data_IF_485524091110
#
_entry.id   IF_485524091110
#
_cell.length_a   1.000
_cell.length_b   1.000
_cell.length_c   1.000
_cell.angle_alpha   90.00
_cell.angle_beta   90.00
_cell.angle_gamma   90.00
#
_symmetry.space_group_name_H-M   'P 1'
#
loop_
_entity.id
_entity.type
_entity.pdbx_description
1 polymer ?
#
# COMPACT_ATOMS: atom_id res chain seq x y z
N UNK A 1 2.38 -15.72 18.69
CA UNK A 1 1.16 -15.06 19.28
C UNK A 1 1.59 -13.83 19.39
N UNK A 2 0.86 -12.59 18.85
CA UNK A 2 1.03 -11.36 19.34
C UNK A 2 0.03 -10.81 20.22
N UNK A 3 0.01 -10.18 21.25
CA UNK A 3 -0.78 -9.33 21.91
C UNK A 3 -0.81 -8.21 22.37
N UNK A 4 -1.32 -7.17 22.42
CA UNK A 4 -1.88 -5.75 22.70
C UNK A 4 -2.65 -5.82 24.37
N UNK A 5 -2.17 -5.24 25.21
CA UNK A 5 -2.76 -4.93 26.33
C UNK A 5 -3.23 -3.93 26.51
N UNK A 6 -4.29 -3.13 26.32
CA UNK A 6 -4.97 -1.47 27.02
C UNK A 6 -3.32 -0.17 26.37
N UNK A 7 -3.44 -1.25 25.29
CA UNK A 7 -2.34 -0.20 24.68
C UNK A 7 -2.98 1.03 24.32
N UNK A 8 -2.25 2.61 24.74
CA UNK A 8 -2.60 3.91 24.39
C UNK A 8 -0.94 4.28 23.92
N UNK A 9 -1.33 5.14 22.73
CA UNK A 9 0.28 5.93 21.82
C UNK A 9 -0.31 7.13 21.70
N UNK A 10 0.54 7.97 21.80
CA UNK A 10 0.40 9.43 21.08
C UNK A 10 1.66 10.36 20.31
N UNK A 11 1.55 10.77 19.15
CA UNK A 11 2.87 11.04 18.97
C UNK A 11 2.97 12.75 19.51
N UNK A 12 4.37 12.90 19.47
CA UNK A 12 4.68 14.54 20.57
C UNK A 12 3.97 15.37 19.74
N UNK A 13 3.57 16.09 20.49
CA UNK A 13 2.95 17.61 19.82
C UNK A 13 3.53 18.26 18.52
N UNK A 14 3.60 18.04 17.58
CA UNK A 14 4.46 19.11 16.47
C UNK A 14 4.20 20.74 16.76
N UNK A 15 5.21 21.58 17.75
CA UNK A 15 4.99 22.87 17.88
C UNK A 15 4.07 23.52 17.02
N UNK A 16 3.42 24.80 17.55
CA UNK A 16 2.12 25.28 16.55
C UNK A 16 2.08 26.06 15.57
N UNK A 17 2.16 24.54 14.25
CA UNK A 17 1.57 24.91 13.37
C UNK A 17 0.31 25.37 13.32
N UNK A 18 -0.27 26.78 12.89
CA UNK A 18 -1.77 27.07 12.90
C UNK A 18 -2.55 26.09 13.60
N UNK A 19 -2.59 26.54 14.81
CA UNK A 19 -3.83 26.80 15.93
C UNK A 19 -4.62 25.41 16.35
N UNK A 20 -4.31 24.19 15.91
CA UNK A 20 -4.80 23.12 15.84
C UNK A 20 -4.00 21.72 16.32
N UNK A 21 -4.57 21.72 18.17
CA UNK A 21 -3.71 21.15 18.83
C UNK A 21 -3.82 19.06 18.07
N UNK A 22 -3.18 18.82 17.61
CA UNK A 22 -3.17 17.31 17.59
C UNK A 22 -2.75 16.66 18.41
N UNK A 23 -3.29 16.75 19.77
CA UNK A 23 -3.46 16.07 20.84
C UNK A 23 -4.51 14.84 20.80
N UNK A 24 -5.14 14.04 19.88
CA UNK A 24 -5.49 13.36 20.61
C UNK A 24 -4.84 12.19 19.98
N UNK A 25 -4.59 10.97 20.77
CA UNK A 25 -3.94 9.88 20.94
C UNK A 25 -4.28 8.80 19.40
N UNK A 26 -3.41 8.78 18.84
CA UNK A 26 -3.42 8.23 17.70
C UNK A 26 -3.93 6.56 17.63
N UNK A 27 -3.65 6.49 19.19
CA UNK A 27 -4.28 4.73 19.60
C UNK A 27 -4.90 4.82 20.89
N UNK A 28 -5.70 4.21 21.11
CA UNK A 28 -6.25 4.69 22.37
C UNK A 28 -7.36 2.99 23.10
N UNK A 29 -6.21 2.44 24.21
CA UNK A 29 -6.81 1.44 24.73
C UNK A 29 -7.25 -0.07 23.91
N UNK A 30 -6.24 0.23 23.10
CA UNK A 30 -6.11 -1.31 21.97
C UNK A 30 -5.89 -2.66 22.98
N UNK A 31 -6.72 -3.45 22.87
CA UNK A 31 -6.72 -4.81 23.55
C UNK A 31 -6.80 -5.94 22.13
N UNK A 32 -5.67 -6.50 22.08
CA UNK A 32 -6.37 -7.28 21.09
C UNK A 32 -4.64 -8.58 21.28
N UNK A 33 -5.36 -9.94 20.47
CA UNK A 33 -4.34 -11.28 20.66
C UNK A 33 -4.35 -12.07 19.08
N UNK A 34 -3.19 -11.73 18.68
CA UNK A 34 -3.57 -12.42 16.79
C UNK A 34 -2.50 -13.71 17.48
N UNK A 35 -3.51 -14.70 16.95
CA UNK A 35 -2.65 -16.28 17.13
C UNK A 35 -1.89 -16.36 15.71
N UNK A 36 -0.83 -16.93 16.15
CA UNK A 36 -0.32 -18.00 15.23
C UNK A 36 -0.99 -18.98 14.11
N UNK A 37 -0.40 -17.84 12.84
CA UNK A 37 -1.20 -18.71 11.71
C UNK A 37 -2.08 -17.92 10.72
N UNK A 38 -2.76 -16.63 11.88
CA UNK A 38 -3.63 -16.48 11.25
C UNK A 38 -3.37 -15.17 10.38
N UNK A 39 -4.79 -15.13 9.89
CA UNK A 39 -4.51 -13.96 8.95
C UNK A 39 -5.33 -12.82 9.48
N UNK A 40 -4.90 -11.57 9.58
CA UNK A 40 -5.85 -10.79 10.37
C UNK A 40 -5.36 -9.23 9.00
N UNK A 41 -7.21 -8.88 9.20
CA UNK A 41 -7.11 -7.89 8.17
C UNK A 41 -7.31 -6.61 9.29
N UNK A 42 -6.33 -5.68 9.60
CA UNK A 42 -6.92 -3.92 9.89
C UNK A 42 -7.87 -3.66 9.05
N UNK A 43 -8.80 -2.84 8.78
CA UNK A 43 -9.93 -2.40 8.10
C UNK A 43 -10.28 -1.12 9.10
N UNK A 44 -10.50 -0.05 8.27
CA UNK A 44 -11.27 1.66 8.69
C UNK A 44 -10.59 2.66 8.04
N UNK A 45 -11.21 3.73 8.66
CA UNK A 45 -11.32 5.36 8.28
C UNK A 45 -9.71 5.29 7.59
N UNK A 46 -9.37 6.66 6.93
CA UNK A 46 -8.09 7.12 6.80
C UNK A 46 -7.81 7.56 8.15
N UNK A 47 -6.87 7.60 8.19
CA UNK A 47 -6.50 8.51 10.28
C UNK A 47 -6.85 7.74 11.36
N UNK A 48 -7.36 6.55 11.06
CA UNK A 48 -7.89 5.65 12.52
C UNK A 48 -7.18 5.06 12.94
N UNK A 49 -5.98 5.27 12.56
CA UNK A 49 -4.60 4.89 13.40
C UNK A 49 -4.27 3.32 13.11
N UNK A 50 -4.52 2.53 11.80
CA UNK A 50 -3.80 1.36 11.38
C UNK A 50 -2.49 1.34 11.63
N UNK A 51 -1.74 2.30 10.30
CA UNK A 51 -0.43 2.54 10.74
C UNK A 51 0.09 2.87 11.85
N UNK A 52 -0.41 3.26 12.91
CA UNK A 52 0.10 3.33 14.25
C UNK A 52 0.57 1.92 14.92
N UNK A 53 -1.17 1.44 15.20
CA UNK A 53 -0.70 0.05 15.37
C UNK A 53 0.13 -0.64 14.42
N UNK A 54 0.57 -0.87 12.90
CA UNK A 54 1.49 -1.75 12.05
C UNK A 54 2.93 -1.10 12.71
N UNK A 55 2.95 -0.07 13.54
CA UNK A 55 4.28 0.56 13.93
C UNK A 55 4.31 -0.14 15.63
N UNK A 56 3.56 -0.35 15.71
CA UNK A 56 3.65 -1.00 17.56
C UNK A 56 3.66 -2.54 17.13
N UNK A 57 3.43 -3.42 16.17
CA UNK A 57 3.44 -4.49 16.18
C UNK A 57 4.89 -5.14 15.41
N UNK A 58 5.44 -3.88 14.87
CA UNK A 58 6.73 -4.47 14.54
C UNK A 58 7.82 -3.66 15.17
N UNK A 59 7.67 -2.66 16.06
CA UNK A 59 8.57 -2.28 16.88
C UNK A 59 8.94 -0.95 16.21
N UNK A 60 8.36 -0.49 15.47
CA UNK A 60 9.19 0.92 15.34
C UNK A 60 8.66 2.30 16.64
N UNK A 61 7.13 1.20 17.03
CA UNK A 61 7.12 2.29 17.79
C UNK A 61 7.46 1.67 19.44
N UNK A 62 7.76 1.62 20.24
CA UNK A 62 8.77 2.79 20.75
C UNK A 62 10.42 3.24 19.90
N UNK A 63 10.68 2.40 19.54
CA UNK A 63 12.21 2.15 19.50
C UNK A 63 12.77 3.21 18.34
N UNK A 64 11.90 3.18 17.48
CA UNK A 64 12.27 4.57 15.99
C UNK A 64 11.26 5.66 16.35
N UNK A 65 10.27 5.61 16.68
CA UNK A 65 8.87 7.09 16.86
C UNK A 65 8.77 6.99 18.26
N UNK A 66 9.36 8.42 18.38
CA UNK A 66 8.77 8.82 20.18
C UNK A 66 7.51 9.18 19.91
N UNK A 67 6.75 9.27 21.42
CA UNK A 67 5.73 9.20 21.71
C UNK A 67 5.24 9.05 23.26
N UNK A 68 4.18 9.46 23.72
CA UNK A 68 3.82 8.85 24.79
C UNK A 68 3.12 7.41 24.70
N UNK A 69 3.23 6.21 25.14
CA UNK A 69 2.79 5.20 24.99
C UNK A 69 2.86 4.12 26.45
N UNK A 70 1.68 3.80 26.98
CA UNK A 70 1.46 3.20 27.86
C UNK A 70 0.22 1.93 27.51
N UNK A 71 0.44 0.93 28.62
CA UNK A 71 0.01 -0.60 27.99
C UNK A 71 1.24 -1.16 27.47
N UNK A 72 1.39 -2.59 26.72
CA UNK A 72 2.02 -3.28 26.17
C UNK A 72 1.87 -4.23 25.48
N UNK A 73 3.14 -4.55 24.67
CA UNK A 73 2.66 -5.23 23.05
C UNK A 73 3.65 -6.28 24.08
N UNK A 74 3.20 -7.43 22.89
CA UNK A 74 4.31 -9.20 23.44
C UNK A 74 4.27 -9.78 21.93
N UNK A 75 5.49 -9.86 21.91
CA UNK A 75 5.62 -10.91 20.68
C UNK A 75 6.22 -11.86 21.08
N UNK A 76 5.91 -13.07 21.05
CA UNK A 76 6.16 -14.46 21.24
C UNK A 76 6.40 -14.60 22.93
N UNK A 77 5.47 -13.84 23.46
CA UNK A 77 5.25 -13.85 25.37
C UNK A 77 6.56 -12.76 25.84
N UNK A 78 7.35 -11.64 25.22
CA UNK A 78 8.29 -11.39 25.49
C UNK A 78 7.90 -9.35 24.75
N UNK A 79 7.61 -8.73 25.90
CA UNK A 79 7.10 -7.22 25.61
C UNK A 79 8.49 -6.43 24.92
N UNK A 80 8.04 -5.87 24.02
CA UNK A 80 8.20 -4.87 22.82
C UNK A 80 9.53 -4.17 22.92
N UNK A 81 9.17 -3.70 24.28
CA UNK A 81 10.37 -2.92 25.28
C UNK A 81 11.47 -3.37 25.51
N UNK A 82 11.50 -4.93 26.13
CA UNK A 82 12.51 -5.43 25.93
C UNK A 82 13.23 -6.03 25.35
N UNK A 83 12.68 -6.22 23.67
CA UNK A 83 13.74 -6.69 22.53
C UNK A 83 14.16 -5.91 21.97
N UNK A 84 15.13 -5.43 21.49
CA UNK A 84 16.00 -4.97 20.54
C UNK A 84 15.46 -4.69 19.08
N UNK A 85 15.38 -3.96 18.33
CA UNK A 85 14.76 -3.93 17.02
C UNK A 85 15.57 -4.88 16.11
N UNK A 86 16.71 -5.41 16.43
CA UNK A 86 17.41 -6.62 15.89
C UNK A 86 16.24 -7.94 16.06
N UNK A 87 16.31 -8.18 17.74
CA UNK A 87 15.49 -9.22 17.75
C UNK A 87 13.85 -9.19 17.14
N UNK A 88 13.35 -8.20 17.29
CA UNK A 88 11.75 -8.03 16.56
C UNK A 88 12.11 -8.30 15.26
N UNK A 89 13.40 -7.59 14.61
CA UNK A 89 13.40 -7.87 13.18
C UNK A 89 13.48 -9.46 12.83
N UNK A 90 13.52 -10.17 13.23
CA UNK A 90 14.17 -11.54 13.36
C UNK A 90 12.79 -12.55 13.40
N UNK A 91 11.38 -12.00 14.29
CA UNK A 91 10.51 -12.48 14.26
C UNK A 91 9.33 -11.36 13.17
N UNK A 92 9.40 -10.28 13.29
CA UNK A 92 8.52 -9.89 12.55
C UNK A 92 9.47 -9.33 10.76
N UNK A 93 8.49 -9.66 9.61
CA UNK A 93 8.50 -9.03 8.30
C UNK A 93 7.46 -8.02 8.44
N UNK A 94 8.09 -6.88 8.55
CA UNK A 94 7.83 -5.46 7.61
C UNK A 94 7.46 -5.24 6.12
N UNK A 95 6.46 -4.68 5.67
CA UNK A 95 6.30 -4.35 4.39
C UNK A 95 5.59 -2.82 4.94
N UNK A 96 6.15 -1.99 4.06
CA UNK A 96 5.62 -0.11 4.21
C UNK A 96 4.83 -0.04 3.06
N UNK A 97 3.53 1.11 3.06
CA UNK A 97 3.17 1.83 2.27
C UNK A 97 3.74 1.84 1.17
N UNK A 98 4.52 2.47 1.52
CA UNK A 98 5.93 3.07 0.14
C UNK A 98 6.76 2.38 0.12
N UNK A 99 7.18 1.07 -0.53
CA UNK A 99 8.04 0.57 -0.96
C UNK A 99 9.60 0.75 -1.19
N UNK A 100 9.58 2.05 -1.61
CA UNK A 100 10.61 3.16 -2.13
C UNK A 100 11.57 3.62 -0.72
N UNK A 101 10.46 3.44 0.39
CA UNK A 101 11.40 3.93 1.27
C UNK A 101 12.09 2.84 2.61
N UNK A 102 11.73 1.47 2.15
CA UNK A 102 12.27 0.24 2.85
C UNK A 102 13.14 -0.39 1.97
N UNK A 103 13.68 0.06 0.48
CA UNK A 103 15.74 -0.08 -0.18
C UNK A 103 16.01 0.24 0.39
N UNK A 104 17.03 -0.17 0.33
CA UNK A 104 18.52 0.06 1.11
C UNK A 104 20.02 -0.04 -0.16
N UNK A 105 18.99 -0.44 -1.20
CA UNK A 105 20.14 -1.53 -2.39
C UNK A 105 19.64 -0.70 -4.06
N UNK A 106 20.47 -0.71 -4.85
CA UNK A 106 20.23 -0.27 -6.19
C UNK A 106 19.53 -1.55 -7.10
N UNK A 107 19.97 -2.67 -6.91
CA UNK A 107 19.66 -4.29 -7.39
C UNK A 107 18.69 -4.81 -6.44
N UNK A 108 18.26 -5.40 -7.48
CA UNK A 108 17.03 -6.89 -6.71
C UNK A 108 17.63 -7.63 -6.03
N UNK A 109 18.75 -8.27 -6.12
CA UNK A 109 19.37 -9.73 -5.63
C UNK A 109 19.70 -9.23 -4.64
N UNK A 110 20.65 -7.89 -4.45
CA UNK A 110 21.43 -7.49 -3.39
C UNK A 110 20.36 -6.96 -2.12
N UNK A 111 19.26 -6.43 -2.75
CA UNK A 111 18.12 -5.93 -1.77
C UNK A 111 17.39 -7.44 -1.03
N UNK A 112 17.42 -8.45 -1.56
CA UNK A 112 16.22 -9.36 -1.26
C UNK A 112 17.97 -10.45 -0.37
N UNK A 113 19.34 -10.15 -0.56
CA UNK A 113 20.34 -10.42 0.31
C UNK A 113 20.68 -9.70 1.93
N UNK A 114 20.02 -8.44 1.87
CA UNK A 114 20.56 -7.76 2.98
C UNK A 114 19.68 -7.88 3.88
N UNK A 115 18.59 -8.75 4.05
CA UNK A 115 18.20 -8.43 5.58
C UNK A 115 18.92 -10.20 6.19
N UNK A 116 19.84 -10.81 5.49
CA UNK A 116 19.89 -12.46 5.56
C UNK A 116 21.43 -11.65 6.38
N UNK A 117 22.07 -11.18 5.13
CA UNK A 117 23.28 -10.28 5.11
C UNK A 117 23.54 -9.76 6.62
N UNK A 118 22.86 -8.75 7.09
CA UNK A 118 22.63 -8.24 8.40
C UNK A 118 22.17 -8.78 9.46
N UNK A 119 21.63 -9.87 9.75
CA UNK A 119 21.37 -11.20 10.25
C UNK A 119 22.96 -12.01 10.49
N UNK A 120 23.85 -11.19 9.92
CA UNK A 120 25.16 -12.37 10.15
C UNK A 120 25.70 -13.86 9.77
N UNK A 121 24.58 -14.69 8.87
CA UNK A 121 23.99 -15.44 7.39
C UNK A 121 25.39 -15.35 6.65
N UNK A 122 26.35 -16.78 6.48
CA UNK A 122 27.68 -16.73 5.97
C UNK A 122 26.84 -16.70 4.78
N UNK A 123 27.81 -16.38 3.70
CA UNK A 123 27.54 -16.14 1.90
C UNK A 123 26.50 -17.27 1.16
N UNK A 124 27.30 -18.49 1.80
CA UNK A 124 26.35 -19.59 0.84
C UNK A 124 25.13 -19.60 1.36
N UNK A 125 24.80 -19.16 2.94
CA UNK A 125 23.55 -19.16 3.06
C UNK A 125 22.61 -18.17 2.81
N UNK A 126 23.46 -16.93 2.81
CA UNK A 126 22.32 -15.53 2.03
C UNK A 126 22.10 -15.99 0.43
N UNK A 127 23.34 -16.73 -0.62
CA UNK A 127 22.71 -16.86 -1.44
C UNK A 127 21.20 -18.70 -1.73
N UNK A 128 21.40 -19.11 -0.73
CA UNK A 128 20.50 -20.36 -1.20
C UNK A 128 19.34 -19.52 -0.30
N UNK A 129 19.19 -19.02 0.63
CA UNK A 129 18.22 -17.77 1.02
C UNK A 129 17.34 -17.06 -0.20
N UNK A 130 17.96 -16.21 -0.86
CA UNK A 130 17.77 -15.54 -2.40
C UNK A 130 17.17 -16.33 -2.83
N UNK A 131 17.52 -17.64 -3.66
CA UNK A 131 17.29 -18.58 -4.38
C UNK A 131 15.65 -19.04 -4.08
N UNK A 132 15.98 -19.36 -2.65
CA UNK A 132 14.62 -20.02 -1.90
C UNK A 132 13.48 -19.49 -2.15
N UNK A 133 14.08 -17.75 -1.75
CA UNK A 133 12.48 -17.21 -1.59
C UNK A 133 12.23 -16.68 -3.31
N UNK A 134 13.16 -16.54 -3.98
CA UNK A 134 12.93 -16.06 -5.19
C UNK A 134 11.95 -17.36 -5.97
N UNK A 135 12.21 -18.08 -5.64
CA UNK A 135 11.28 -19.61 -6.09
C UNK A 135 9.94 -19.70 -5.32
N UNK A 136 9.94 -19.44 -4.46
CA UNK A 136 8.81 -19.76 -3.58
C UNK A 136 7.64 -18.53 -3.63
N UNK A 137 8.23 -17.19 -4.00
CA UNK A 137 7.47 -16.12 -4.45
C UNK A 137 7.14 -16.05 -5.78
N UNK A 138 8.18 -16.21 -6.78
CA UNK A 138 7.92 -16.51 -8.03
C UNK A 138 8.46 -15.28 -8.46
N UNK A 139 9.62 -14.70 -8.12
CA UNK A 139 10.77 -13.70 -8.12
C UNK A 139 11.81 -13.57 -8.66
N UNK A 140 12.04 -15.22 -9.87
CA UNK A 140 13.53 -15.61 -10.32
C UNK A 140 13.16 -14.47 -11.18
N UNK A 141 12.22 -14.14 -12.36
CA UNK A 141 12.19 -12.93 -13.78
C UNK A 141 12.96 -11.55 -12.77
N UNK A 142 12.87 -10.98 -11.64
CA UNK A 142 13.02 -9.88 -11.30
C UNK A 142 14.51 -9.96 -10.78
N UNK A 143 15.72 -11.01 -10.36
CA UNK A 143 16.38 -11.11 -9.96
C UNK A 143 17.29 -10.07 -11.04
N UNK A 144 18.67 -9.57 -10.62
CA UNK A 144 19.59 -9.12 -11.36
C UNK A 144 18.76 -7.75 -12.25
N UNK A 145 17.45 -7.25 -11.26
CA UNK A 145 17.38 -5.58 -12.01
C UNK A 145 17.91 -5.01 -10.82
N UNK A 146 17.86 -3.70 -11.78
CA UNK A 146 17.53 -2.47 -11.14
C UNK A 146 16.31 -2.25 -10.79
N UNK A 147 16.12 -1.89 -9.01
CA UNK A 147 15.04 -1.26 -8.49
C UNK A 147 14.36 -0.21 -8.43
N UNK A 148 15.08 0.57 -9.81
CA UNK A 148 14.53 2.13 -10.34
C UNK A 148 13.78 1.83 -11.53
N UNK A 149 14.27 0.37 -12.34
CA UNK A 149 13.68 -0.23 -13.75
C UNK A 149 12.53 -0.91 -12.84
N UNK A 150 12.04 -1.22 -12.13
CA UNK A 150 10.68 -1.68 -11.57
C UNK A 150 9.39 -1.03 -11.59
N UNK A 151 8.44 -1.91 -12.13
CA UNK A 151 7.05 -1.23 -11.64
C UNK A 151 6.75 -1.06 -10.52
N UNK A 152 5.64 -0.47 -9.79
CA UNK A 152 5.08 -0.50 -8.62
C UNK A 152 4.97 -1.77 -8.07
N UNK A 153 4.19 -2.80 -8.85
CA UNK A 153 3.68 -4.47 -8.12
C UNK A 153 5.03 -4.66 -8.52
N UNK A 154 6.11 -4.52 -9.06
CA UNK A 154 7.29 -5.70 -8.97
C UNK A 154 8.45 -4.96 -7.28
N UNK A 155 7.89 -3.75 -7.34
CA UNK A 155 8.63 -3.01 -6.15
C UNK A 155 7.89 -3.76 -5.15
N UNK A 156 6.86 -3.93 -4.75
CA UNK A 156 6.18 -4.41 -3.49
C UNK A 156 6.12 -5.99 -3.36
N UNK A 157 6.65 -6.53 -4.59
CA UNK A 157 6.79 -8.25 -4.67
C UNK A 157 8.08 -8.29 -3.86
N UNK A 158 9.59 -7.47 -4.65
CA UNK A 158 10.77 -7.51 -4.13
C UNK A 158 10.82 -6.57 -2.43
N UNK A 159 9.93 -5.62 -2.57
CA UNK A 159 9.83 -5.50 -0.75
C UNK A 159 9.41 -6.53 0.18
N UNK A 160 8.36 -7.34 -0.53
CA UNK A 160 7.93 -8.34 -0.15
C UNK A 160 8.72 -9.43 0.16
N UNK A 161 9.95 -9.98 -0.73
CA UNK A 161 10.99 -10.69 -0.75
C UNK A 161 11.70 -10.71 0.11
N UNK A 162 12.32 -9.13 0.06
CA UNK A 162 13.24 -8.80 1.20
C UNK A 162 12.91 -9.32 2.61
N UNK A 163 11.37 -8.83 3.19
CA UNK A 163 10.83 -9.45 4.81
C UNK A 163 10.79 -10.67 4.43
N UNK A 164 11.18 -11.43 3.54
CA UNK A 164 10.67 -13.09 3.35
C UNK A 164 12.11 -13.79 3.75
N UNK A 165 12.90 -12.99 3.33
CA UNK A 165 13.92 -13.37 2.94
C UNK A 165 15.01 -14.12 4.23
N UNK A 166 14.48 -13.00 5.62
CA UNK A 166 14.74 -13.68 6.78
C UNK A 166 14.20 -14.61 7.51
N UNK A 167 12.91 -15.25 6.74
CA UNK A 167 11.81 -15.82 7.08
C UNK A 167 11.43 -15.85 8.68
N UNK A 168 10.50 -15.09 8.83
CA UNK A 168 10.22 -14.20 9.85
C UNK A 168 8.67 -14.65 10.04
N UNK A 169 8.31 -15.62 11.55
CA UNK A 169 7.10 -15.95 11.46
C UNK A 169 5.92 -15.23 11.03
N UNK A 170 5.92 -14.04 11.60
CA UNK A 170 5.11 -12.67 11.42
C UNK A 170 5.40 -11.58 10.41
N UNK A 171 4.49 -11.49 9.41
CA UNK A 171 4.14 -10.37 8.39
C UNK A 171 3.33 -9.46 9.05
N UNK A 172 3.66 -7.77 8.68
CA UNK A 172 3.32 -6.87 9.26
C UNK A 172 3.09 -5.66 8.14
N UNK A 173 2.20 -6.05 6.99
CA UNK A 173 1.94 -5.42 5.83
C UNK A 173 1.19 -3.84 6.38
N UNK A 174 1.49 -2.79 5.47
CA UNK A 174 0.91 -1.18 5.91
C UNK A 174 0.50 -1.20 4.47
N UNK A 175 -0.66 -1.22 4.21
CA UNK A 175 -1.64 -0.68 3.31
C UNK A 175 -0.69 -1.22 2.08
N UNK A 176 -0.13 -2.56 1.55
CA UNK A 176 0.95 -2.63 0.36
C UNK A 176 0.14 -2.85 -1.02
N UNK A 177 -1.39 -2.43 -1.06
CA UNK A 177 -1.82 -2.59 -2.07
C UNK A 177 -1.91 -0.98 -3.05
N UNK A 178 -1.80 -0.04 -1.97
CA UNK A 178 -1.90 1.44 -2.50
C UNK A 178 -1.46 2.01 -4.22
N UNK A 179 -0.40 1.70 -3.87
CA UNK A 179 0.10 1.82 -5.57
C UNK A 179 0.25 0.96 -6.67
N UNK A 180 -0.96 0.01 -6.61
CA UNK A 180 -0.91 -1.27 -7.49
C UNK A 180 -2.07 -1.01 -8.26
N UNK A 181 -2.00 -1.53 -9.64
CA UNK A 181 -2.74 -2.02 -10.45
C UNK A 181 -3.74 -2.91 -10.25
N UNK A 182 -4.75 -3.37 -11.40
CA UNK A 182 -5.24 -4.51 -10.71
C UNK A 182 -4.64 -5.98 -10.81
N UNK A 183 -3.88 -5.68 -12.03
CA UNK A 183 -3.30 -7.10 -12.19
C UNK A 183 -2.00 -7.70 -10.93
N UNK A 184 -1.24 -6.34 -10.88
CA UNK A 184 -0.21 -6.49 -9.58
C UNK A 184 -1.25 -6.82 -8.47
N UNK A 185 -2.22 -6.17 -7.81
CA UNK A 185 -2.85 -6.90 -7.17
C UNK A 185 -3.19 -8.29 -7.26
N UNK A 186 -4.12 -9.02 -7.95
CA UNK A 186 -4.05 -10.21 -8.34
C UNK A 186 -2.38 -10.89 -8.22
N UNK A 187 -1.74 -10.36 -8.63
CA UNK A 187 -0.45 -11.22 -8.29
C UNK A 187 0.04 -11.22 -7.06
N UNK A 188 -0.25 -10.65 -5.99
CA UNK A 188 0.54 -9.63 -5.04
C UNK A 188 -0.73 -10.44 -3.82
N UNK A 189 -2.16 -11.14 -4.12
CA UNK A 189 -3.03 -11.83 -3.14
C UNK A 189 -2.27 -13.31 -3.50
N UNK A 190 -1.86 -13.57 -4.84
CA UNK A 190 -1.01 -15.37 -4.95
C UNK A 190 0.57 -15.18 -3.78
N UNK A 191 1.05 -13.64 -3.97
CA UNK A 191 2.32 -13.92 -3.04
C UNK A 191 1.57 -14.49 -1.34
N UNK A 192 0.47 -13.23 -0.78
CA UNK A 192 0.19 -13.69 0.21
C UNK A 192 -0.89 -14.96 0.73
N UNK A 193 -1.11 -15.65 -0.03
CA UNK A 193 -1.25 -17.16 -0.57
C UNK A 193 -0.98 -18.49 0.13
N UNK A 194 0.32 -17.56 -0.91
CA UNK A 194 1.67 -18.69 -0.38
C UNK A 194 2.11 -18.27 1.11
N UNK A 195 2.34 -17.39 1.38
CA UNK A 195 2.65 -16.89 3.05
C UNK A 195 1.83 -17.59 3.86
N UNK A 196 0.34 -17.38 3.35
CA UNK A 196 -0.36 -18.00 4.60
C UNK A 196 -0.15 -19.19 4.35
N UNK A 197 -0.06 -20.24 3.42
CA UNK A 197 -0.32 -21.59 3.21
C UNK A 197 1.14 -22.32 3.62
N UNK A 198 1.96 -21.56 4.01
CA UNK A 198 3.34 -21.56 4.92
C UNK A 198 3.38 -21.76 6.44
N UNK A 199 1.96 -21.75 6.62
CA UNK A 199 1.58 -20.75 8.63
C UNK A 199 2.18 -19.70 9.32
N UNK A 200 2.62 -18.70 7.99
CA UNK A 200 2.98 -17.35 8.86
C UNK A 200 1.65 -16.47 9.07
N UNK A 201 1.81 -15.89 10.28
CA UNK A 201 1.20 -15.13 10.80
C UNK A 201 1.20 -13.94 10.07
N UNK A 202 -0.13 -13.65 9.61
CA UNK A 202 0.15 -11.69 8.30
C UNK A 202 -1.26 -11.29 9.25
N UNK A 203 -0.39 -10.08 9.47
CA UNK A 203 -1.31 -8.51 10.07
C UNK A 203 -1.15 -7.70 8.77
N UNK A 204 -2.37 -7.14 8.27
CA UNK A 204 -2.33 -6.81 7.14
C UNK A 204 -3.27 -5.20 6.96
N UNK A 205 -2.86 -3.94 6.94
CA UNK A 205 -3.62 -2.79 7.21
C UNK A 205 -4.21 -2.89 5.33
N UNK A 206 -5.64 -2.38 5.59
CA UNK A 206 -5.83 -2.26 3.80
C UNK A 206 -7.29 -1.29 4.00
N UNK A 207 -7.22 -0.67 2.71
CA UNK A 207 -8.62 -0.10 2.43
C UNK A 207 -8.96 -1.01 1.36
N UNK A 208 -8.42 -1.65 0.10
CA UNK A 208 -9.10 -2.35 -0.61
C UNK A 208 -9.16 -3.69 -0.47
N UNK A 209 -10.14 -4.30 0.37
CA UNK A 209 -10.92 -5.11 0.97
C UNK A 209 -11.22 -6.10 -0.23
N UNK A 210 -11.67 -6.20 -1.40
CA UNK A 210 -12.04 -7.14 -2.42
C UNK A 210 -10.96 -8.25 -2.44
N UNK A 211 -9.49 -7.91 -2.45
CA UNK A 211 -8.65 -8.89 -2.76
C UNK A 211 -8.37 -9.83 -1.75
N UNK A 212 -8.43 -9.77 -0.56
CA UNK A 212 -8.35 -10.04 0.71
C UNK A 212 -9.54 -11.17 1.19
N UNK A 213 -10.65 -10.99 0.89
CA UNK A 213 -12.06 -11.21 1.29
C UNK A 213 -11.68 -12.96 1.88
N UNK A 214 -11.44 -13.41 0.77
CA UNK A 214 -11.44 -14.98 1.14
C UNK A 214 -9.68 -15.65 2.09
N UNK A 215 -9.14 -14.47 2.24
CA UNK A 215 -7.81 -14.59 3.06
C UNK A 215 -7.53 -14.51 4.20
N UNK A 216 -8.82 -13.32 4.49
CA UNK A 216 -8.68 -13.09 5.95
C UNK A 216 -9.14 -13.68 7.43
N UNK A 217 -8.58 -14.44 8.35
CA UNK A 217 -9.65 -15.54 9.07
C UNK A 217 -10.17 -14.05 10.07
N UNK A 218 -9.80 -13.48 10.44
CA UNK A 218 -10.38 -12.67 11.01
C UNK A 218 -10.20 -11.13 10.56
N UNK A 219 -11.09 -10.17 10.97
CA UNK A 219 -11.25 -8.69 10.73
C UNK A 219 -11.00 -7.97 12.31
N UNK A 220 -10.02 -6.73 12.17
CA UNK A 220 -10.20 -5.70 13.37
C UNK A 220 -10.63 -4.46 12.66
N UNK A 221 -11.66 -4.22 12.68
CA UNK A 221 -12.44 -2.69 12.37
C UNK A 221 -11.91 -1.38 13.20
N UNK A 222 -11.47 -0.47 12.89
CA UNK A 222 -10.44 0.42 13.67
C UNK A 222 -11.77 1.63 13.28
N UNK A 223 -11.77 2.72 14.40
CA UNK A 223 -12.18 3.85 14.15
C UNK A 223 -11.46 4.58 15.45
N UNK A 224 -11.52 6.12 14.80
CA UNK A 224 -10.48 6.49 15.96
C UNK A 224 -9.76 6.59 16.99
N UNK A 225 -9.08 5.45 16.77
CA UNK A 225 -7.34 5.02 17.43
C UNK A 225 -7.97 4.01 18.09
N UNK A 226 -9.29 3.09 18.29
CA UNK A 226 -9.75 1.93 18.39
C UNK A 226 -10.30 1.34 17.93
N UNK A 227 -9.91 -0.45 18.56
CA UNK A 227 -10.71 -1.43 17.84
C UNK A 227 -11.82 -1.59 18.37
N UNK A 228 -12.99 -1.20 17.61
CA UNK A 228 -14.48 -0.96 17.51
C UNK A 228 -15.01 -1.92 17.25
N UNK A 229 -14.55 -2.63 16.35
CA UNK A 229 -15.37 -4.29 15.98
C UNK A 229 -13.90 -5.20 15.83
N UNK A 230 -14.43 -6.62 16.38
CA UNK A 230 -13.39 -7.63 16.14
C UNK A 230 -14.48 -9.05 15.48
N UNK A 231 -14.23 -9.24 14.24
CA UNK A 231 -15.27 -10.14 13.28
C UNK A 231 -14.50 -11.23 12.88
N UNK A 232 -14.97 -12.35 12.86
CA UNK A 232 -14.43 -13.41 12.28
C UNK A 232 -14.78 -13.16 10.50
N UNK A 233 -14.45 -13.90 9.63
CA UNK A 233 -14.16 -13.59 8.22
C UNK A 233 -15.87 -13.70 7.60
N UNK A 234 -16.51 -14.64 8.39
CA UNK A 234 -17.89 -15.14 7.64
C UNK A 234 -18.70 -14.26 8.73
N UNK A 235 -18.49 -13.64 9.39
CA UNK A 235 -19.44 -12.73 10.33
C UNK A 235 -19.26 -10.86 9.51
N UNK A 236 -17.63 -11.16 9.24
CA UNK A 236 -17.66 -9.74 8.28
C UNK A 236 -18.27 -9.57 7.02
N UNK A 237 -18.52 -10.55 6.28
CA UNK A 237 -18.72 -10.73 4.97
C UNK A 237 -20.13 -11.17 5.26
N UNK A 238 -20.77 -11.26 6.24
CA UNK A 238 -22.44 -11.32 5.98
C UNK A 238 -22.77 -9.78 6.31
N UNK A 239 -21.84 -8.70 6.83
CA UNK A 239 -22.29 -7.28 7.38
C UNK A 239 -23.32 -6.70 6.14
N UNK A 240 -24.19 -6.16 6.14
CA UNK A 240 -25.04 -5.62 4.83
C UNK A 240 -23.88 -4.27 4.58
N UNK A 241 -24.45 -3.82 3.22
CA UNK A 241 -23.27 -3.54 2.47
C UNK A 241 -23.87 -1.43 3.04
N UNK A 242 -24.53 -1.46 3.62
CA UNK A 242 -25.16 -0.22 4.30
C UNK A 242 -23.84 -0.09 5.50
N UNK A 243 -24.01 -1.17 6.62
CA UNK A 243 -23.17 -0.90 7.71
C UNK A 243 -21.82 -1.01 7.30
N UNK A 244 -21.49 -1.56 6.18
CA UNK A 244 -20.19 -1.53 5.73
C UNK A 244 -19.41 -0.03 5.33
N UNK A 245 -20.73 0.50 4.18
CA UNK A 245 -20.51 2.26 3.84
C UNK A 245 -20.53 2.83 5.39
N UNK A 246 -21.49 2.89 6.32
CA UNK A 246 -21.25 3.77 7.52
C UNK A 246 -20.13 3.59 8.51
N UNK A 247 -19.38 2.24 8.05
CA UNK A 247 -18.06 1.88 8.88
C UNK A 247 -16.98 2.83 8.15
N UNK A 248 -17.48 3.36 6.68
CA UNK A 248 -16.57 4.08 5.98
C UNK A 248 -15.69 2.97 5.47
N UNK A 249 -16.09 1.42 4.73
CA UNK A 249 -15.61 0.98 3.95
C UNK A 249 -15.62 0.81 2.71
N UNK A 250 -14.65 0.05 1.97
CA UNK A 250 -14.76 0.26 0.55
C UNK A 250 -15.73 -1.26 0.41
N UNK A 251 -16.24 -1.43 -0.82
CA UNK A 251 -16.82 -2.78 -1.03
C UNK A 251 -15.97 -3.91 -1.01
N UNK A 252 -16.71 -5.08 -0.47
CA UNK A 252 -16.03 -6.37 -1.07
C UNK A 252 -16.34 -7.16 -1.65
N UNK A 253 -17.29 -6.59 -2.66
CA UNK A 253 -17.18 -7.03 -3.76
C UNK A 253 -17.26 -6.19 -5.13
N UNK A 254 -16.45 -6.33 -6.36
CA UNK A 254 -16.47 -5.15 -6.94
C UNK A 254 -17.57 -5.13 -7.96
N UNK A 255 -18.59 -6.19 -7.87
CA UNK A 255 -20.03 -6.21 -8.74
C UNK A 255 -21.31 -6.00 -7.93
N UNK A 256 -21.31 -5.47 -6.54
CA UNK A 256 -21.43 -4.80 -5.64
C UNK A 256 -21.40 -3.11 -5.89
N UNK A 257 -20.87 -2.40 -6.91
CA UNK A 257 -20.73 -1.26 -7.46
C UNK A 257 -21.89 -1.18 -8.58
N UNK A 258 -23.05 -0.79 -8.27
CA UNK A 258 -23.99 -0.34 -8.75
C UNK A 258 -23.62 0.64 -9.54
N UNK A 259 -23.38 1.35 -10.92
CA UNK A 259 -23.78 2.28 -11.79
C UNK A 259 -24.56 3.13 -10.96
N UNK A 260 -23.81 4.49 -10.16
CA UNK A 260 -24.30 5.41 -10.36
C UNK A 260 -24.11 5.94 -11.44
N UNK A 261 -26.27 5.96 -11.97
CA UNK A 261 -26.08 6.79 -13.07
C UNK A 261 -26.08 8.64 -12.82
N UNK A 262 -24.52 9.03 -13.55
CA UNK A 262 -24.30 10.06 -13.62
C UNK A 262 -25.24 11.04 -14.41
N UNK A 263 -26.06 11.84 -13.26
CA UNK A 263 -27.34 12.88 -14.67
C UNK A 263 -25.98 13.25 -15.63
N UNK A 264 -26.56 13.15 -16.33
CA UNK A 264 -25.92 13.04 -17.84
C UNK A 264 -25.88 14.84 -17.95
N UNK A 265 -24.63 14.74 -17.97
CA UNK A 265 -24.43 16.59 -17.70
C UNK A 265 -24.74 17.52 -19.31
N UNK A 266 -24.78 18.47 -18.85
CA UNK A 266 -24.92 18.84 -20.42
C UNK A 266 -23.67 19.30 -21.34
N UNK A 267 -24.44 18.47 -22.87
CA UNK A 267 -23.99 18.35 -23.68
C UNK A 267 -23.43 19.79 -24.14
N UNK A 268 -22.33 20.15 -23.77
CA UNK A 268 -21.73 21.53 -24.20
C UNK A 268 -21.12 20.85 -25.93
N UNK A 269 -21.51 21.62 -26.46
CA UNK A 269 -21.11 21.40 -27.88
C UNK A 269 -19.61 22.36 -28.13
N UNK A 270 -18.73 22.26 -27.15
CA UNK A 270 -17.39 22.45 -27.07
C UNK A 270 -16.68 21.08 -26.65
N UNK A 271 -15.25 20.44 -26.91
CA UNK A 271 -14.42 19.48 -26.99
C UNK A 271 -13.01 19.79 -26.74
N UNK A 272 -12.61 19.39 -26.49
CA UNK A 272 -10.72 19.21 -26.69
C UNK A 272 -10.86 18.06 -27.34
N UNK A 273 -9.92 18.56 -28.15
CA UNK A 273 -8.99 17.44 -29.40
C UNK A 273 -7.91 17.49 -29.37
N UNK A 274 -7.21 16.66 -29.02
CA UNK A 274 -5.80 16.11 -28.97
C UNK A 274 -5.63 14.93 -30.15
N UNK A 275 -4.80 15.57 -31.62
CA UNK A 275 -4.44 14.96 -32.26
C UNK A 275 -2.71 14.87 -32.30
N UNK A 276 -2.61 13.64 -33.26
CA UNK A 276 -0.89 13.64 -33.47
C UNK A 276 0.02 14.29 -32.37
N UNK A 277 -0.33 13.77 -31.38
CA UNK A 277 0.31 14.03 -30.33
C UNK A 277 1.21 12.34 -29.57
N UNK A 278 2.76 12.78 -29.73
CA UNK A 278 3.61 12.28 -29.32
C UNK A 278 4.42 12.45 -28.15
N UNK A 279 4.74 11.70 -27.36
CA UNK A 279 5.80 12.65 -25.97
C UNK A 279 6.40 11.22 -25.64
N UNK A 280 8.15 11.79 -25.44
CA UNK A 280 9.20 10.71 -24.72
C UNK A 280 9.95 11.66 -23.96
N UNK A 281 10.42 10.73 -22.97
CA UNK A 281 11.04 11.39 -21.85
C UNK A 281 12.71 11.79 -22.46
N UNK A 282 13.55 12.35 -22.02
CA UNK A 282 14.88 12.75 -22.80
C UNK A 282 15.61 11.32 -22.77
N UNK A 283 15.97 10.64 -23.56
CA UNK A 283 16.94 9.75 -24.08
C UNK A 283 15.70 8.26 -23.74
N UNK A 284 14.48 8.27 -23.56
CA UNK A 284 13.85 6.80 -23.77
C UNK A 284 12.81 7.08 -25.19
N UNK A 285 12.60 5.84 -25.23
CA UNK A 285 12.07 5.83 -26.39
C UNK A 285 10.67 6.37 -26.49
N UNK A 286 9.51 6.06 -27.64
CA UNK A 286 8.00 7.32 -27.45
C UNK A 286 7.35 6.76 -26.75
N UNK A 287 6.81 7.34 -25.30
CA UNK A 287 6.37 7.02 -24.19
C UNK A 287 4.70 7.14 -24.60
N UNK A 288 4.22 7.71 -24.98
CA UNK A 288 2.79 8.31 -25.41
C UNK A 288 2.26 8.49 -26.81
N UNK A 289 1.77 8.07 -27.73
CA UNK A 289 1.11 8.01 -28.57
C UNK A 289 0.03 8.35 -28.63
N UNK A 290 -0.56 9.92 -29.31
CA UNK A 290 -1.95 9.40 -29.16
C UNK A 290 -2.35 10.24 -31.05
N UNK A 291 -2.89 9.28 -31.32
CA UNK A 291 -3.71 9.61 -32.83
C UNK A 291 -5.09 10.64 -32.51
N UNK A 292 -5.90 10.57 -32.30
CA UNK A 292 -6.70 11.15 -32.35
C UNK A 292 -7.72 10.72 -30.89
N UNK A 293 -7.88 11.98 -29.81
CA UNK A 293 -8.94 11.67 -28.54
C UNK A 293 -9.39 13.34 -28.75
N UNK A 294 -10.92 12.80 -27.92
CA UNK A 294 -12.31 14.11 -27.64
C UNK A 294 -12.36 13.85 -26.18
N UNK A 295 -12.25 15.06 -25.94
CA UNK A 295 -12.74 15.33 -24.52
C UNK A 295 -13.99 16.22 -23.95
N UNK A 296 -14.97 15.56 -23.42
CA UNK A 296 -15.79 17.00 -23.07
C UNK A 296 -15.35 18.12 -22.77
N UNK A 297 -15.68 19.11 -23.24
CA UNK A 297 -15.40 20.48 -22.38
C UNK A 297 -15.80 20.31 -20.67
N UNK A 298 -17.33 20.04 -20.26
CA UNK A 298 -17.74 19.68 -19.47
C UNK A 298 -18.20 18.35 -18.72
N UNK A 299 -17.43 18.33 -17.88
CA UNK A 299 -17.67 16.71 -17.35
C UNK A 299 -16.44 16.14 -16.75
N UNK A 300 -16.93 14.97 -16.34
CA UNK A 300 -15.19 13.95 -15.55
C UNK A 300 -15.04 13.13 -16.49
N UNK A 301 -13.84 13.11 -17.04
CA UNK A 301 -13.32 11.75 -17.69
C UNK A 301 -12.43 11.62 -16.94
N UNK A 302 -12.59 9.67 -16.92
CA UNK A 302 -11.14 8.79 -16.16
C UNK A 302 -10.31 8.63 -17.51
N UNK A 303 -9.60 8.63 -17.27
CA UNK A 303 -8.37 7.94 -17.80
C UNK A 303 -7.85 6.84 -16.90
N UNK A 304 -7.79 5.34 -17.86
CA UNK A 304 -7.60 3.93 -17.34
C UNK A 304 -6.73 3.79 -18.11
N UNK A 305 -5.80 3.11 -17.50
CA UNK A 305 -4.16 2.34 -17.89
C UNK A 305 -3.63 1.48 -16.99
N UNK A 306 -2.93 0.21 -17.55
CA UNK A 306 -2.23 -0.47 -16.57
C UNK A 306 -0.55 0.62 -16.58
N UNK A 307 -0.73 0.63 -14.74
CA UNK A 307 1.13 1.33 -14.35
C UNK A 307 1.81 0.60 -14.87
N UNK A 308 2.12 0.79 -15.90
CA UNK A 308 3.86 0.51 -16.35
C UNK A 308 4.94 1.48 -15.89
N UNK A 309 5.60 1.36 -15.27
CA UNK A 309 6.91 2.06 -14.82
C UNK A 309 6.41 3.32 -14.53
N UNK A 310 6.96 4.00 -13.81
CA UNK A 310 6.99 5.07 -13.25
C UNK A 310 6.64 6.49 -14.06
N UNK A 311 5.39 7.34 -13.72
CA UNK A 311 4.89 8.49 -14.32
C UNK A 311 3.71 7.84 -15.74
N UNK A 312 2.54 8.18 -15.54
CA UNK A 312 2.13 7.50 -16.71
C UNK A 312 2.11 9.23 -17.23
N UNK A 313 2.93 9.76 -18.46
CA UNK A 313 3.06 11.14 -19.51
C UNK A 313 2.01 11.69 -19.16
N UNK A 314 0.53 10.97 -18.89
CA UNK A 314 -0.89 11.77 -19.72
C UNK A 314 -1.55 12.39 -18.37
N UNK A 315 -0.80 12.07 -17.08
CA UNK A 315 -1.71 13.47 -16.04
C UNK A 315 -0.83 14.29 -15.71
N UNK A 316 0.61 14.06 -16.34
CA UNK A 316 1.33 15.18 -15.94
C UNK A 316 1.38 16.38 -17.18
N UNK A 317 0.64 15.76 -18.20
CA UNK A 317 0.54 16.58 -20.03
C UNK A 317 -0.41 17.43 -19.50
N UNK A 318 -2.05 16.65 -18.56
CA UNK A 318 -2.80 17.39 -18.49
C UNK A 318 -3.07 18.12 -17.23
N UNK A 319 -2.11 17.94 -15.95
CA UNK A 319 -1.83 18.34 -14.63
C UNK A 319 -1.10 19.72 -15.14
N UNK A 320 -0.99 19.91 -16.37
CA UNK A 320 -0.56 21.22 -17.13
C UNK A 320 -1.90 22.82 -16.53
N UNK A 321 -2.84 22.20 -16.40
CA UNK A 321 -4.27 22.81 -17.09
C UNK A 321 -4.79 23.12 -15.98
N UNK A 322 -4.37 24.03 -14.85
CA UNK A 322 -4.94 24.54 -13.82
C UNK A 322 -5.53 26.02 -14.01
N UNK A 323 -6.59 25.64 -14.00
CA UNK A 323 -7.73 26.88 -13.58
C UNK A 323 -6.95 28.11 -14.70
N UNK A 324 -8.03 28.25 -16.27
CA UNK A 324 -8.30 29.36 -16.89
C UNK A 324 -7.52 29.76 -18.09
N UNK A 325 -5.80 29.11 -17.61
CA UNK A 325 -5.00 30.02 -18.57
C UNK A 325 -4.25 28.84 -19.27
N UNK A 326 -3.97 29.12 -20.96
CA UNK A 326 -3.64 28.18 -21.70
C UNK A 326 -2.02 28.25 -21.23
N UNK A 327 -1.15 27.28 -20.40
CA UNK A 327 -0.46 27.05 -20.32
C UNK A 327 0.24 26.45 -21.73
N UNK A 328 1.46 26.74 -22.58
CA UNK A 328 1.50 26.73 -23.82
C UNK A 328 2.38 25.15 -23.33
N UNK A 329 2.20 24.21 -23.65
CA UNK A 329 3.28 23.01 -23.82
C UNK A 329 3.97 23.49 -25.09
N UNK A 330 5.24 24.60 -24.73
CA UNK A 330 5.85 24.49 -25.81
C UNK A 330 6.95 23.33 -26.02
N UNK A 331 6.12 22.62 -27.18
CA UNK A 331 7.11 21.32 -27.93
C UNK A 331 5.94 20.76 -29.32
N UNK A 332 7.06 21.15 -30.17
CA UNK A 332 6.82 21.21 -31.74
C UNK A 332 5.82 20.67 -32.05
N UNK A 333 4.47 19.96 -31.61
CA UNK A 333 3.67 19.71 -32.05
C UNK A 333 2.39 20.60 -31.77
N UNK A 334 1.94 21.61 -33.32
CA UNK A 334 0.73 22.57 -32.93
C UNK A 334 -0.56 22.15 -32.00
N UNK A 335 -0.32 23.28 -30.92
CA UNK A 335 -2.04 23.30 -30.32
C UNK A 335 -2.65 24.17 -31.05
N UNK A 336 -3.77 23.53 -31.74
CA UNK A 336 -4.59 24.92 -32.08
C UNK A 336 -6.33 24.10 -31.18
N UNK A 337 -6.54 25.27 -30.45
CA UNK A 337 -8.01 25.39 -30.07
C UNK A 337 -8.68 25.90 -30.83
N UNK A 338 -9.47 24.94 -32.10
CA UNK A 338 -10.67 25.08 -32.95
C UNK A 338 -11.59 25.51 -31.89
N UNK A 339 -11.85 26.56 -31.74
CA UNK A 339 -13.94 27.58 -31.39
C UNK A 339 -14.67 27.22 -32.81
N UNK A 340 -15.28 26.31 -32.76
CA UNK A 340 -15.94 26.12 -33.55
C UNK A 340 -17.57 27.17 -33.49
N UNK A 341 -17.74 28.32 -34.02
CA UNK A 341 -18.47 29.20 -34.20
C UNK A 341 -19.97 28.96 -33.66
#
# INVERSE_FOLDING_TARGET
>A
MIACRDVSFSYPASGPVDGECLTEGALKHITCTIEDGSFVLLCGASGCGKTTLTRLLNGLIPHYHEGTFTGSVYLGGKDTRDLSLFEISQMVGSVFQNPRSQFFNVDTTSELAFGPENHGLPEKAVRERVRLVAEQLRLESLLDRSIFSLSGGEKQKIACGSAAAIDPDIYVLDEPSSNLDAYAIADFRKLLMRLKAQGKTIVISEHRLYYLRDLADRVLYMKDGEIRGDYTAAEFQSLPAERREQMGLRPLDLNDLKGIALPHGRTGDSEWKIRQFSFAYKHQPETLHIDEVEFPFCGATAIIGITERENPPCPAACAGWKSGAAALCRNRAGFIPEKSG
#
